data_IF_253079574583
#
_entry.id   IF_253079574583
#
_cell.length_a   1.000
_cell.length_b   1.000
_cell.length_c   1.000
_cell.angle_alpha   90.00
_cell.angle_beta   90.00
_cell.angle_gamma   90.00
#
_symmetry.space_group_name_H-M   'P 1'
#
loop_
_entity.id
_entity.type
_entity.pdbx_description
1 polymer ?
#
# COMPACT_ATOMS: atom_id res chain seq x y z
N UNK A 1 -14.39 7.66 8.26
CA UNK A 1 -14.59 6.56 7.70
C UNK A 1 -14.12 5.48 8.19
N UNK A 2 -14.15 3.90 7.58
CA UNK A 2 -13.93 2.97 8.33
C UNK A 2 -13.16 2.05 7.31
N UNK A 3 -12.16 1.75 7.57
CA UNK A 3 -10.65 1.76 6.64
C UNK A 3 -10.34 0.18 6.50
N UNK A 4 -10.10 -0.80 5.63
CA UNK A 4 -9.23 -1.85 5.80
C UNK A 4 -8.67 -1.77 4.58
N UNK A 5 -7.32 -2.27 5.47
CA UNK A 5 -5.84 -2.41 5.06
C UNK A 5 -5.01 -3.83 4.95
N UNK A 6 -4.93 -4.24 3.36
CA UNK A 6 -4.16 -5.54 3.56
C UNK A 6 -2.99 -5.38 2.60
N UNK A 7 -1.92 -6.14 2.65
CA UNK A 7 -0.73 -5.81 1.92
C UNK A 7 -0.29 -7.60 1.58
N UNK A 8 -0.63 -7.68 0.23
CA UNK A 8 0.16 -9.25 -0.34
C UNK A 8 2.03 -9.16 -0.66
N UNK A 9 2.71 -9.70 -0.58
CA UNK A 9 4.53 -9.90 -0.98
C UNK A 9 5.38 -9.46 -0.55
N UNK A 10 5.80 -8.46 -0.55
CA UNK A 10 6.87 -8.11 0.18
C UNK A 10 6.78 -7.21 1.51
N UNK A 11 8.07 -7.21 2.28
CA UNK A 11 7.93 -6.18 3.90
C UNK A 11 7.95 -4.94 3.37
N UNK A 12 8.38 -4.52 2.50
CA UNK A 12 8.35 -3.23 1.83
C UNK A 12 6.63 -2.72 1.82
N UNK A 13 6.11 -3.75 1.05
CA UNK A 13 4.67 -3.22 0.74
C UNK A 13 3.78 -3.37 2.24
N UNK A 14 4.41 -4.19 3.36
CA UNK A 14 3.97 -4.39 4.69
C UNK A 14 4.10 -2.77 5.58
N UNK A 15 5.58 -2.16 5.27
CA UNK A 15 5.78 -1.41 5.46
C UNK A 15 4.89 0.01 5.30
N UNK A 16 4.77 0.15 3.82
CA UNK A 16 3.89 0.76 2.94
C UNK A 16 2.70 1.02 3.69
N UNK A 17 1.84 0.34 3.83
CA UNK A 17 0.76 -0.15 4.32
C UNK A 17 0.41 0.36 5.88
N UNK A 18 1.17 -0.10 6.40
CA UNK A 18 1.78 0.40 7.92
C UNK A 18 1.72 1.64 8.04
N UNK A 19 2.50 2.53 7.09
CA UNK A 19 2.59 3.89 7.17
C UNK A 19 1.48 4.61 7.07
N UNK A 20 0.48 4.16 5.65
CA UNK A 20 -0.79 4.72 5.69
C UNK A 20 -1.69 4.37 6.47
N UNK A 21 -1.65 3.65 7.75
CA UNK A 21 -2.47 3.22 8.81
C UNK A 21 -2.23 4.19 9.48
N UNK A 22 -1.26 4.64 9.86
CA UNK A 22 -0.85 5.80 10.97
C UNK A 22 -1.52 6.93 10.47
N UNK A 23 -1.62 7.18 8.97
CA UNK A 23 -1.71 8.27 8.88
C UNK A 23 -3.64 8.89 8.79
N UNK A 24 -3.40 7.34 8.44
CA UNK A 24 -5.58 7.23 8.19
C UNK A 24 -5.86 7.73 9.36
N UNK A 25 -5.30 6.84 10.55
CA UNK A 25 -5.64 7.19 12.28
C UNK A 25 -5.50 8.33 12.73
N UNK A 26 -4.41 8.89 12.24
CA UNK A 26 -3.90 10.17 13.03
C UNK A 26 -5.05 10.91 12.28
N UNK A 27 -5.83 11.02 11.19
CA UNK A 27 -6.41 11.80 10.24
C UNK A 27 -8.47 11.85 11.11
N UNK A 28 -8.03 10.71 11.83
CA UNK A 28 -9.42 10.15 12.48
C UNK A 28 -10.22 9.10 11.91
N UNK A 29 -9.66 8.59 10.49
CA UNK A 29 -10.66 7.12 10.16
C UNK A 29 -10.29 6.42 11.38
N UNK A 30 -11.08 5.43 11.40
CA UNK A 30 -11.24 4.40 11.85
C UNK A 30 -10.61 2.93 11.34
N UNK A 31 -9.55 2.02 11.67
CA UNK A 31 -9.10 0.90 10.84
C UNK A 31 -9.79 0.13 11.44
N UNK A 32 -10.35 -1.08 10.47
CA UNK A 32 -11.02 -2.44 10.55
C UNK A 32 -10.44 -3.53 9.99
N UNK A 33 -10.53 -4.90 10.75
CA UNK A 33 -10.13 -5.88 10.43
C UNK A 33 -10.67 -6.83 9.37
N UNK A 34 -12.18 -6.12 9.74
CA UNK A 34 -13.14 -7.01 9.00
C UNK A 34 -13.20 -6.00 7.47
N UNK A 35 -12.86 -6.17 6.39
CA UNK A 35 -13.53 -6.12 5.01
C UNK A 35 -15.05 -5.40 4.46
N UNK A 36 -15.83 -6.63 5.30
CA UNK A 36 -16.99 -6.44 5.37
C UNK A 36 -17.99 -5.07 6.02
N UNK A 37 -17.26 -5.03 6.87
CA UNK A 37 -18.11 -3.37 7.89
C UNK A 37 -16.70 -2.25 6.92
N UNK A 38 -15.98 -2.33 6.27
CA UNK A 38 -14.84 -0.95 5.47
C UNK A 38 -16.05 -0.07 4.81
N UNK A 39 -16.04 1.23 4.75
CA UNK A 39 -16.00 1.80 3.50
C UNK A 39 -15.34 2.07 2.31
N UNK A 40 -14.19 1.81 2.65
CA UNK A 40 -12.73 2.06 1.81
C UNK A 40 -12.13 0.32 2.00
N UNK A 41 -11.11 -0.27 1.44
CA UNK A 41 -10.40 -1.18 1.05
C UNK A 41 -9.09 -0.93 0.34
N UNK A 42 -7.56 -0.92 1.14
CA UNK A 42 -6.79 -0.32 0.41
C UNK A 42 -6.16 -1.80 0.47
N UNK A 43 -5.82 -2.26 -1.16
CA UNK A 43 -4.89 -3.54 -1.05
C UNK A 43 -3.41 -3.28 -2.30
N UNK A 44 -2.46 -3.15 -1.39
CA UNK A 44 -1.16 -3.20 -1.70
C UNK A 44 -0.69 -4.58 -2.16
N UNK A 45 -0.39 -4.33 -3.59
CA UNK A 45 -0.07 -5.44 -4.44
C UNK A 45 1.08 -5.99 -4.84
N UNK A 46 1.31 -7.05 -5.10
CA UNK A 46 2.51 -7.60 -5.70
C UNK A 46 2.58 -8.31 -7.34
N UNK A 47 3.61 -7.84 -7.76
CA UNK A 47 3.86 -8.93 -9.06
C UNK A 47 5.23 -9.50 -9.50
N UNK A 48 5.56 -9.74 -8.24
CA UNK A 48 7.19 -10.49 -8.13
C UNK A 48 6.90 -12.00 -8.80
N UNK A 49 5.63 -12.54 -8.42
CA UNK A 49 5.35 -13.75 -8.84
C UNK A 49 4.05 -14.13 -9.22
N UNK A 50 3.52 -14.67 -10.44
CA UNK A 50 2.38 -15.10 -10.60
C UNK A 50 1.31 -15.10 -9.83
N UNK A 51 1.67 -16.16 -8.63
CA UNK A 51 0.92 -16.44 -7.55
C UNK A 51 0.55 -15.33 -7.09
N UNK A 52 1.49 -14.13 -6.21
CA UNK A 52 1.18 -13.04 -5.87
C UNK A 52 0.24 -12.37 -6.82
N UNK A 53 0.18 -12.23 -7.99
CA UNK A 53 -1.11 -11.40 -9.31
C UNK A 53 -1.86 -11.95 -8.88
N UNK A 54 -1.92 -13.42 -9.27
CA UNK A 54 -3.36 -14.28 -8.69
C UNK A 54 -3.91 -14.10 -7.57
N UNK A 55 -3.19 -14.20 -6.35
CA UNK A 55 -3.70 -13.71 -5.15
C UNK A 55 -4.09 -12.67 -4.76
N UNK A 56 -3.66 -11.31 -5.24
CA UNK A 56 -4.26 -10.07 -5.62
C UNK A 56 -5.89 -9.94 -5.93
N UNK A 57 -5.74 -10.47 -7.59
CA UNK A 57 -7.26 -10.73 -7.86
C UNK A 57 -8.32 -11.86 -7.43
N UNK A 58 -7.59 -12.35 -6.88
CA UNK A 58 -8.37 -13.53 -5.78
C UNK A 58 -9.22 -12.51 -4.76
N UNK A 59 -7.92 -11.58 -3.59
CA UNK A 59 -8.41 -11.47 -2.87
C UNK A 59 -9.69 -9.86 -3.24
N UNK A 60 -9.01 -9.09 -4.02
CA UNK A 60 -10.15 -8.06 -4.76
C UNK A 60 -11.30 -8.40 -4.98
N UNK A 61 -11.74 -9.90 -5.83
CA UNK A 61 -13.00 -10.31 -5.48
C UNK A 61 -13.50 -11.45 -4.87
N UNK A 62 -12.89 -11.29 -3.16
CA UNK A 62 -13.23 -11.43 -1.73
C UNK A 62 -13.67 -10.23 -1.08
N UNK A 63 -12.84 -9.31 -1.31
CA UNK A 63 -13.72 -8.21 -0.63
C UNK A 63 -14.68 -7.24 -1.20
N UNK A 64 -14.95 -7.46 -2.89
CA UNK A 64 -16.07 -7.09 -3.45
C UNK A 64 -17.24 -7.97 -3.22
N UNK A 65 -16.82 -9.22 -2.93
CA UNK A 65 -18.34 -9.61 -2.07
C UNK A 65 -18.72 -9.96 -1.09
N UNK A 66 -17.68 -9.21 0.15
CA UNK A 66 -18.21 -9.07 1.51
C UNK A 66 -18.55 -8.29 1.55
N UNK A 67 -18.22 -6.77 0.78
CA UNK A 67 -18.65 -5.52 1.42
C UNK A 67 -19.27 -4.92 -0.46
N UNK A 68 -20.08 -5.06 -1.44
CA UNK A 68 -20.31 -4.64 -2.32
C UNK A 68 -20.38 -2.90 -2.58
N UNK A 69 -20.65 -2.82 -1.24
CA UNK A 69 -20.81 -0.63 -1.22
C UNK A 69 -19.33 -0.18 -0.92
N UNK A 70 -18.52 -0.86 -0.55
CA UNK A 70 -17.23 -0.55 -0.37
C UNK A 70 -15.96 0.25 -1.36
N UNK A 71 -15.46 1.07 -1.77
CA UNK A 71 -14.73 0.99 -2.57
C UNK A 71 -13.20 0.71 -2.66
N UNK A 72 -12.51 -0.02 -3.81
CA UNK A 72 -11.47 -0.87 -3.20
C UNK A 72 -10.56 -0.07 -3.98
N UNK A 73 -9.53 0.05 -3.60
CA UNK A 73 -8.38 1.18 -4.02
C UNK A 73 -6.90 0.02 -4.19
N UNK A 74 -6.38 -0.21 -5.16
CA UNK A 74 -5.27 -1.05 -5.84
C UNK A 74 -4.60 0.14 -5.56
N UNK A 75 -3.48 -0.53 -5.25
CA UNK A 75 -1.60 -0.07 -4.91
C UNK A 75 -1.00 -1.11 -5.21
N UNK A 76 -0.02 -0.86 -5.49
CA UNK A 76 1.61 -1.71 -5.19
C UNK A 76 2.13 -1.75 -6.94
N UNK A 77 3.34 -2.86 -6.88
CA UNK A 77 3.74 -3.25 -8.06
C UNK A 77 2.77 -4.16 -9.39
N UNK A 78 2.12 -4.69 -9.04
CA UNK A 78 0.94 -5.19 -9.87
C UNK A 78 -0.36 -4.22 -10.39
N UNK A 79 -0.58 -3.29 -9.51
CA UNK A 79 -1.22 -1.97 -9.74
C UNK A 79 -0.71 -1.14 -11.09
N UNK A 80 0.90 -0.92 -10.71
CA UNK A 80 1.93 -0.20 -11.76
C UNK A 80 1.94 -1.07 -13.07
N UNK A 81 1.96 -1.95 -12.87
CA UNK A 81 2.28 -2.91 -14.18
C UNK A 81 1.13 -3.21 -15.33
N UNK A 82 -0.09 -3.44 -14.41
CA UNK A 82 -1.36 -3.95 -14.88
C UNK A 82 -2.71 -3.36 -14.90
N UNK A 83 -2.73 -1.97 -14.76
CA UNK A 83 -3.74 -0.88 -13.76
C UNK A 83 -4.78 -1.52 -14.95
N UNK A 84 -5.00 -1.85 -16.19
CA UNK A 84 -5.88 -1.66 -16.67
C UNK A 84 -6.54 -3.20 -16.48
N UNK A 85 -5.88 -4.01 -16.02
CA UNK A 85 -6.44 -5.37 -15.92
C UNK A 85 -7.18 -5.72 -14.80
N UNK A 86 -6.74 -4.67 -13.86
CA UNK A 86 -6.98 -4.49 -11.79
C UNK A 86 -7.85 -3.38 -12.25
N UNK A 87 -8.03 -2.79 -12.81
CA UNK A 87 -9.44 -1.48 -12.71
C UNK A 87 -10.83 -1.95 -13.49
N UNK A 88 -10.49 -3.71 -14.10
CA UNK A 88 -11.37 -4.19 -14.14
C UNK A 88 -12.18 -5.42 -13.88
N UNK A 89 -11.96 -5.04 -11.96
CA UNK A 89 -11.82 -6.25 -11.49
C UNK A 89 -13.04 -5.76 -10.60
N UNK A 90 -14.08 -6.22 -10.08
CA UNK A 90 -15.10 -5.48 -9.29
C UNK A 90 -15.43 -4.95 -8.11
N UNK A 91 -15.46 -3.94 -8.27
CA UNK A 91 -15.62 -2.76 -6.64
C UNK A 91 -14.59 -2.29 -6.86
N UNK A 92 -13.71 -2.35 -7.64
CA UNK A 92 -12.00 -1.20 -7.66
C UNK A 92 -12.98 -0.04 -8.26
N UNK A 93 -12.42 1.18 -7.58
CA UNK A 93 -13.15 2.47 -7.87
C UNK A 93 -11.52 3.14 -8.01
N UNK A 94 -10.41 2.36 -7.87
CA UNK A 94 -9.30 3.53 -7.94
C UNK A 94 -8.11 2.43 -8.25
N UNK A 95 -7.33 2.70 -9.43
CA UNK A 95 -5.68 2.29 -9.47
C UNK A 95 -4.49 2.88 -9.15
N UNK A 96 -3.74 3.19 -8.30
CA UNK A 96 -2.80 4.30 -8.02
C UNK A 96 -1.95 3.44 -8.24
N UNK A 97 -0.69 4.03 -8.56
CA UNK A 97 0.71 3.29 -9.17
C UNK A 97 1.77 3.19 -7.73
N UNK A 98 3.03 2.56 -8.08
CA UNK A 98 3.96 2.87 -6.91
C UNK A 98 3.89 4.83 -6.68
N UNK A 99 4.30 5.28 -7.81
CA UNK A 99 5.00 6.60 -7.71
C UNK A 99 3.85 7.49 -7.19
N UNK A 100 2.61 7.53 -7.14
CA UNK A 100 1.30 8.22 -6.34
C UNK A 100 0.73 7.26 -5.34
N UNK A 101 1.43 6.55 -4.85
CA UNK A 101 0.57 5.92 -3.29
C UNK A 101 1.01 6.33 -2.37
N UNK A 102 2.09 7.23 -2.20
CA UNK A 102 2.39 7.69 -1.15
C UNK A 102 0.88 8.91 -0.46
N UNK A 103 0.45 9.50 -1.50
CA UNK A 103 -0.91 10.14 -1.93
C UNK A 103 -2.34 9.63 -1.82
N UNK A 104 -2.14 8.21 -1.46
CA UNK A 104 -3.28 7.52 -1.46
C UNK A 104 -4.30 7.92 0.16
N UNK A 105 -3.64 8.73 1.49
CA UNK A 105 -4.41 8.90 2.18
C UNK A 105 -4.99 10.30 1.87
N UNK A 106 -4.31 11.12 1.21
CA UNK A 106 -5.05 12.37 0.89
C UNK A 106 -5.95 12.78 -0.17
N UNK A 107 -5.95 11.38 -1.10
CA UNK A 107 -6.49 11.03 -2.11
C UNK A 107 -8.40 10.98 -1.39
N UNK A 108 -7.79 10.08 -0.44
CA UNK A 108 -9.23 9.45 0.77
C UNK A 108 -9.89 10.71 1.32
N UNK A 109 -8.78 11.42 1.61
CA UNK A 109 -9.69 12.69 2.37
C UNK A 109 -8.26 13.86 2.39
N UNK A 110 -8.66 14.71 1.48
CA UNK A 110 -8.16 15.67 1.45
C UNK A 110 -7.57 16.93 2.72
N UNK A 111 -8.39 16.83 3.72
CA UNK A 111 -8.00 17.39 4.83
C UNK A 111 -6.93 17.59 5.59
N UNK A 112 -6.06 16.20 5.32
CA UNK A 112 -4.55 15.37 6.30
C UNK A 112 -3.97 16.04 5.60
N UNK A 113 -2.88 16.32 6.58
CA UNK A 113 -1.75 17.47 6.30
C UNK A 113 -0.70 16.52 4.85
N UNK A 114 -0.21 17.29 4.27
CA UNK A 114 0.77 16.98 3.49
C UNK A 114 1.64 15.82 3.44
N UNK A 115 1.37 14.49 3.08
CA UNK A 115 1.97 13.48 3.60
C UNK A 115 3.51 13.68 2.82
N UNK A 116 5.15 13.84 3.34
CA UNK A 116 6.39 13.95 2.88
C UNK A 116 6.66 12.40 1.86
N UNK A 117 7.36 13.23 0.74
CA UNK A 117 7.70 12.53 0.02
C UNK A 117 8.54 11.34 0.68
N UNK A 118 8.76 10.35 -0.12
CA UNK A 118 9.41 8.81 0.76
C UNK A 118 10.72 9.08 1.36
N UNK A 119 11.48 10.17 1.15
CA UNK A 119 12.80 10.93 1.77
C UNK A 119 12.63 11.85 2.90
N UNK A 120 11.03 12.00 3.34
CA UNK A 120 10.60 13.04 4.71
C UNK A 120 9.97 12.37 5.41
N UNK A 121 9.51 11.03 5.36
CA UNK A 121 9.05 9.94 6.21
C UNK A 121 9.25 10.07 7.38
N UNK A 122 8.42 10.27 8.54
CA UNK A 122 9.14 10.58 9.95
C UNK A 122 9.76 9.05 10.35
N UNK A 123 10.40 8.47 10.83
CA UNK A 123 10.75 6.79 11.14
C UNK A 123 9.80 7.10 12.68
N UNK A 124 8.59 6.40 12.85
CA UNK A 124 7.94 6.59 13.53
C UNK A 124 8.12 4.93 14.65
N UNK A 125 8.75 5.42 15.38
CA UNK A 125 9.32 4.09 16.60
C UNK A 125 8.22 3.81 16.94
N UNK A 126 7.07 4.56 17.03
CA UNK A 126 6.03 3.92 17.77
C UNK A 126 5.25 2.92 16.99
N UNK A 127 5.17 2.39 17.79
CA UNK A 127 4.21 1.25 17.48
C UNK A 127 2.87 1.70 17.11
N UNK A 128 2.51 1.65 16.05
CA UNK A 128 0.85 2.13 15.96
C UNK A 128 -0.13 1.36 16.64
N UNK A 129 -0.57 2.07 17.74
CA UNK A 129 -2.41 0.86 17.87
C UNK A 129 -3.35 0.37 16.64
N UNK A 130 -2.88 -1.15 16.28
CA UNK A 130 -3.38 -1.30 15.86
C UNK A 130 -2.74 -2.19 14.24
N UNK A 131 -0.98 -2.28 14.65
CA UNK A 131 -0.12 -2.92 14.17
C UNK A 131 -0.45 -4.08 14.88
N UNK A 132 -0.99 -5.07 13.42
CA UNK A 132 -1.46 -6.60 14.01
C UNK A 132 -0.31 -7.35 14.42
N UNK A 133 -0.83 -7.55 15.65
CA UNK A 133 0.28 -8.36 16.70
C UNK A 133 1.74 -9.07 16.65
N UNK A 134 2.22 -7.86 15.99
CA UNK A 134 3.87 -7.71 15.12
C UNK A 134 4.73 -7.45 16.59
N UNK A 135 5.60 -8.24 16.83
CA UNK A 135 6.81 -7.80 17.68
C UNK A 135 8.19 -7.13 16.82
N UNK A 136 8.10 -6.97 14.96
CA UNK A 136 9.11 -6.52 14.33
C UNK A 136 8.77 -5.13 13.50
N UNK A 137 9.23 -3.77 14.16
CA UNK A 137 8.67 -3.15 12.54
C UNK A 137 9.58 -3.34 11.67
N UNK A 138 9.57 -2.61 10.65
CA UNK A 138 9.77 -3.12 9.25
C UNK A 138 10.16 -1.24 9.22
N UNK A 139 11.64 -0.61 8.78
CA UNK A 139 11.90 0.90 8.39
C UNK A 139 12.28 0.53 6.51
N UNK A 140 11.60 1.22 6.39
CA UNK A 140 11.67 1.49 4.61
C UNK A 140 13.21 1.82 4.64
N UNK A 141 14.68 1.60 4.28
CA UNK A 141 15.40 2.56 3.90
C UNK A 141 15.56 2.84 2.04
N UNK A 142 14.70 1.90 1.61
CA UNK A 142 15.22 1.90 0.12
C UNK A 142 13.71 1.85 -0.45
N UNK A 143 13.69 2.54 -1.95
CA UNK A 143 12.86 2.19 -2.64
C UNK A 143 13.55 2.03 -4.28
N UNK A 144 12.53 1.06 -4.98
CA UNK A 144 13.35 1.16 -6.62
C UNK A 144 14.53 0.81 -6.42
N UNK A 145 14.84 0.23 -7.96
CA UNK A 145 16.29 -0.33 -7.97
C UNK A 145 17.10 0.08 -9.19
N UNK A 146 18.50 0.49 -9.29
CA UNK A 146 19.69 1.05 -10.43
C UNK A 146 19.66 -0.60 -11.27
N UNK A 147 19.56 -1.76 -10.39
CA UNK A 147 20.00 -2.52 -11.31
C UNK A 147 18.93 -3.29 -12.26
N UNK A 148 19.39 -3.37 -13.69
CA UNK A 148 18.99 -3.58 -14.76
C UNK A 148 18.96 -5.22 -15.07
N UNK A 149 18.49 -6.03 -13.82
CA UNK A 149 18.41 -7.60 -13.91
C UNK A 149 17.43 -8.15 -15.15
N UNK A 150 17.81 -8.98 -15.46
CA UNK A 150 16.96 -9.24 -16.81
C UNK A 150 15.28 -10.04 -16.63
N UNK A 151 15.86 -10.63 -15.26
CA UNK A 151 14.44 -10.94 -14.36
C UNK A 151 13.44 -10.78 -13.44
N UNK A 152 14.26 -9.27 -13.31
CA UNK A 152 13.94 -8.72 -11.79
C UNK A 152 12.91 -7.36 -12.48
N UNK A 153 11.58 -7.48 -12.09
CA UNK A 153 10.55 -6.70 -12.44
C UNK A 153 10.75 -5.30 -11.20
N UNK A 154 11.34 -4.91 -10.53
CA UNK A 154 11.47 -4.01 -9.43
C UNK A 154 11.69 -2.32 -9.91
N UNK A 155 12.99 -2.58 -10.43
CA UNK A 155 12.83 -1.49 -11.73
C UNK A 155 11.69 -1.18 -12.64
N UNK A 156 11.26 -1.48 -13.20
CA UNK A 156 9.85 -1.24 -13.55
C UNK A 156 9.00 -0.73 -12.92
N UNK A 157 8.37 -1.58 -12.31
CA UNK A 157 7.40 -1.51 -10.74
C UNK A 157 7.86 -0.20 -9.87
N UNK A 158 8.78 0.42 -9.70
CA UNK A 158 9.56 0.86 -9.04
C UNK A 158 10.16 2.02 -8.71
N UNK A 159 10.57 2.16 -10.17
CA UNK A 159 11.34 2.99 -10.64
C UNK A 159 13.06 2.76 -10.31
N UNK A 160 13.35 3.92 -10.69
CA UNK A 160 15.27 4.11 -9.97
C UNK A 160 15.43 3.89 -8.69
N UNK A 161 16.27 3.81 -8.19
CA UNK A 161 16.71 3.91 -6.32
C UNK A 161 16.50 4.77 -6.07
N UNK A 162 15.90 4.66 -5.06
CA UNK A 162 16.38 6.43 -3.83
C UNK A 162 16.30 5.42 -2.49
N UNK A 163 17.17 6.03 -1.78
CA UNK A 163 17.97 5.70 -0.66
C UNK A 163 17.81 6.78 0.34
N UNK A 164 17.19 6.61 1.76
CA UNK A 164 16.64 7.51 2.77
C UNK A 164 18.51 7.72 3.23
N UNK A 165 18.27 9.30 3.67
CA UNK A 165 19.98 9.60 4.42
C UNK A 165 20.17 8.69 5.64
N UNK A 166 21.02 8.54 5.75
CA UNK A 166 21.80 7.49 6.89
C UNK A 166 20.89 8.25 8.49
N UNK A 167 21.45 9.87 8.66
CA UNK A 167 20.83 10.38 10.03
C UNK A 167 19.64 10.02 10.09
N UNK A 168 18.59 9.80 9.26
CA UNK A 168 17.17 9.72 8.99
C UNK A 168 16.79 8.30 9.52
N UNK A 169 17.83 7.21 9.29
CA UNK A 169 17.27 5.69 9.51
C UNK A 169 17.97 5.39 10.81
N UNK A 170 19.07 6.16 11.17
CA UNK A 170 20.03 5.87 13.03
C UNK A 170 19.18 7.24 13.45
#
# INVERSE_FOLDING_TARGET
MKIHLHAIGCRLNQAEIETMARQLAAGGHTLTADPAEADTVILNTCAVTAEAARDARNLTRRFARANASAEIVLTGCYATLAPAELAALPGVGRVVDNAAKAGIPLLLDPTLPDVPAFDREPLARETAAGSIGRTRGFIKVQDGCDNRCTFCVTTIARGEGRSRPLAEVV
#
